data_IF_467412073310
#
_entry.id   IF_467412073310
#
_cell.length_a   1.000
_cell.length_b   1.000
_cell.length_c   1.000
_cell.angle_alpha   90.00
_cell.angle_beta   90.00
_cell.angle_gamma   90.00
#
_symmetry.space_group_name_H-M   'P 1'
#
loop_
_entity.id
_entity.type
_entity.pdbx_description
1 polymer ?
#
# COMPACT_ATOMS: atom_id res chain seq x y z
N UNK A 1 -22.72 -17.90 19.55
CA UNK A 1 -22.38 -17.61 18.81
C UNK A 1 -20.75 -17.01 18.43
N UNK A 2 -20.27 -17.31 17.29
CA UNK A 2 -19.15 -16.68 17.35
C UNK A 2 -18.88 -14.84 16.97
N UNK A 3 -17.57 -14.69 17.39
CA UNK A 3 -17.74 -13.30 17.59
C UNK A 3 -16.94 -12.89 15.70
N UNK A 4 -17.48 -11.89 15.15
CA UNK A 4 -17.18 -11.69 14.23
C UNK A 4 -15.37 -11.32 13.99
N UNK A 5 -14.64 -11.61 13.52
CA UNK A 5 -13.75 -11.58 13.02
C UNK A 5 -13.30 -10.57 12.15
N UNK A 6 -12.70 -9.47 12.63
CA UNK A 6 -12.32 -8.12 11.27
C UNK A 6 -11.75 -9.11 10.26
N UNK A 7 -12.04 -8.76 9.39
CA UNK A 7 -11.30 -9.11 8.28
C UNK A 7 -10.66 -8.53 7.73
N UNK A 8 -8.88 -8.79 8.05
CA UNK A 8 -7.32 -8.14 7.69
C UNK A 8 -7.97 -7.37 6.39
N UNK A 9 -7.07 -6.67 6.36
CA UNK A 9 -6.88 -5.94 4.88
C UNK A 9 -5.62 -4.70 5.20
N UNK A 10 -4.69 -5.00 4.21
CA UNK A 10 -3.37 -4.43 3.84
C UNK A 10 -3.44 -3.39 2.87
N UNK A 11 -2.43 -2.21 3.19
CA UNK A 11 -2.12 -1.41 1.89
C UNK A 11 -0.75 -1.95 2.02
N UNK A 12 -0.18 -2.45 0.76
CA UNK A 12 1.29 -2.18 -0.17
C UNK A 12 1.54 -1.24 -0.45
N UNK A 13 2.46 -0.40 -0.31
CA UNK A 13 2.66 1.15 -0.82
C UNK A 13 4.29 1.33 -1.38
N UNK A 14 4.42 1.89 -2.31
CA UNK A 14 5.83 2.26 -2.39
C UNK A 14 5.76 3.22 -3.56
N UNK A 15 6.76 4.00 -3.15
CA UNK A 15 7.25 5.31 -4.47
C UNK A 15 8.15 4.74 -5.54
N UNK A 16 7.95 5.58 -6.41
CA UNK A 16 8.46 4.77 -7.92
C UNK A 16 8.91 5.89 -8.29
N UNK A 17 9.93 6.37 -8.63
CA UNK A 17 10.22 7.61 -9.29
C UNK A 17 9.60 8.83 -9.73
N UNK A 18 9.28 9.30 -8.44
CA UNK A 18 8.28 10.82 -8.60
C UNK A 18 6.85 10.23 -8.11
N UNK A 19 6.44 9.04 -7.97
CA UNK A 19 5.55 8.72 -7.88
C UNK A 19 5.38 7.80 -7.11
N UNK A 20 3.82 6.99 -6.79
CA UNK A 20 4.00 6.27 -6.51
C UNK A 20 3.57 4.54 -6.47
N UNK A 21 3.05 3.45 -6.00
CA UNK A 21 2.55 2.35 -6.62
C UNK A 21 1.76 2.09 -5.06
N UNK A 22 0.91 1.01 -5.19
CA UNK A 22 -0.07 0.67 -4.31
C UNK A 22 -1.27 -0.41 -4.90
N UNK A 23 -1.59 -1.30 -3.59
CA UNK A 23 -2.58 -1.87 -3.86
C UNK A 23 -2.95 -2.22 -2.20
N UNK A 24 -4.30 -1.88 -2.22
CA UNK A 24 -5.10 -2.30 -1.13
C UNK A 24 -6.11 -3.58 -0.92
N UNK A 25 -5.96 -4.19 -0.13
CA UNK A 25 -6.80 -5.74 0.47
C UNK A 25 -6.24 -6.53 0.89
N UNK A 26 -7.50 -7.47 1.04
CA UNK A 26 -7.35 -8.45 1.82
C UNK A 26 -6.70 -9.65 2.19
N UNK A 27 -5.69 -9.91 0.78
CA UNK A 27 -5.25 -10.62 0.53
C UNK A 27 -3.58 -10.72 1.59
N UNK A 28 -2.94 -11.89 1.44
CA UNK A 28 -1.53 -11.74 2.02
C UNK A 28 -0.27 -11.32 1.76
N UNK A 29 0.10 -10.31 2.72
CA UNK A 29 0.85 -9.27 2.29
C UNK A 29 1.80 -9.18 1.23
N UNK A 30 2.94 -10.50 1.46
CA UNK A 30 3.38 -10.72 -0.12
C UNK A 30 3.15 -10.72 -1.76
N UNK A 31 1.15 -11.17 -1.32
CA UNK A 31 0.49 -10.92 -2.52
C UNK A 31 0.50 -9.71 -2.68
N UNK A 32 0.31 -8.86 -1.78
CA UNK A 32 -0.40 -7.68 -1.84
C UNK A 32 1.01 -6.88 -2.43
N UNK A 33 2.00 -7.18 -2.25
CA UNK A 33 3.43 -6.89 -2.50
C UNK A 33 3.95 -6.76 -4.06
N UNK A 34 3.27 -8.24 -4.41
CA UNK A 34 3.26 -8.42 -5.57
C UNK A 34 2.58 -7.66 -6.52
N UNK A 35 1.40 -7.87 -6.46
CA UNK A 35 0.25 -7.03 -7.12
C UNK A 35 1.00 -5.56 -7.31
N UNK A 36 1.35 -4.54 -6.35
CA UNK A 36 2.18 -3.39 -5.98
C UNK A 36 2.90 -3.48 -7.49
N UNK A 37 3.90 -4.45 -7.17
CA UNK A 37 5.22 -4.15 -7.97
C UNK A 37 4.83 -4.19 -9.65
N UNK A 38 3.73 -5.26 -9.57
CA UNK A 38 3.28 -5.49 -10.79
C UNK A 38 2.74 -4.57 -11.65
N UNK A 39 1.99 -3.32 -10.92
CA UNK A 39 1.43 -2.55 -11.27
C UNK A 39 2.42 -1.80 -11.22
N UNK A 40 3.20 -1.21 -10.70
CA UNK A 40 4.37 -0.06 -10.63
C UNK A 40 5.37 -0.04 -12.25
N UNK A 41 5.72 -1.86 -12.29
CA UNK A 41 6.46 -2.02 -13.39
C UNK A 41 5.67 -1.76 -14.80
N UNK A 42 4.10 -1.98 -14.49
CA UNK A 42 3.52 -1.64 -15.80
C UNK A 42 3.10 -0.16 -16.27
N UNK A 43 3.57 0.72 -15.41
CA UNK A 43 3.20 1.96 -15.61
C UNK A 43 4.82 2.51 -15.87
N UNK A 44 5.60 1.86 -15.35
CA UNK A 44 6.78 2.15 -15.93
C UNK A 44 7.41 2.22 -17.39
N UNK A 45 6.79 0.99 -17.65
CA UNK A 45 7.23 0.47 -19.11
C UNK A 45 6.16 0.96 -19.65
N UNK A 46 4.90 1.98 -19.38
CA UNK A 46 3.91 2.92 -20.47
C UNK A 46 4.33 4.25 -20.02
N UNK A 47 4.87 4.68 -18.99
CA UNK A 47 5.28 6.33 -18.73
C UNK A 47 6.62 6.43 -19.37
N UNK A 48 7.43 5.49 -18.56
CA UNK A 48 8.81 5.71 -18.90
C UNK A 48 9.32 5.73 -19.88
N UNK A 49 9.06 4.22 -20.47
CA UNK A 49 9.36 3.45 -21.53
C UNK A 49 11.26 3.39 -20.93
N UNK A 50 11.42 3.16 -19.74
CA UNK A 50 12.57 2.37 -19.49
C UNK A 50 12.47 1.14 -19.04
N UNK A 51 13.26 0.48 -18.63
CA UNK A 51 13.94 -1.04 -17.47
C UNK A 51 13.30 -0.78 -16.27
N UNK A 52 12.47 -1.12 -15.73
CA UNK A 52 12.13 -1.01 -14.19
C UNK A 52 13.71 -1.63 -13.36
N UNK A 53 13.64 -1.47 -12.21
CA UNK A 53 14.12 -2.40 -11.67
C UNK A 53 13.79 -3.39 -11.27
N UNK A 54 14.62 -4.74 -10.98
CA UNK A 54 14.16 -5.98 -10.34
C UNK A 54 14.23 -6.27 -8.89
N UNK A 55 14.23 -5.19 -8.26
CA UNK A 55 15.04 -5.45 -6.78
C UNK A 55 13.73 -4.10 -6.44
N UNK A 56 12.45 -4.80 -5.42
CA UNK A 56 11.60 -3.86 -5.33
C UNK A 56 11.34 -3.96 -3.58
N UNK A 57 10.98 -2.82 -2.85
CA UNK A 57 10.83 -2.78 -1.36
C UNK A 57 9.85 -2.39 -0.92
N UNK A 58 8.66 -3.28 -0.65
CA UNK A 58 7.06 -2.48 -0.39
C UNK A 58 7.05 -2.37 0.69
N UNK A 59 6.57 -1.31 1.59
CA UNK A 59 5.83 -1.39 2.87
C UNK A 59 4.49 -2.05 2.55
N UNK A 60 4.01 -2.30 3.78
CA UNK A 60 3.03 -3.13 4.23
C UNK A 60 2.33 -2.33 5.64
N UNK A 61 1.14 -2.07 5.45
CA UNK A 61 0.45 -0.83 5.97
C UNK A 61 -0.95 -1.99 6.57
N UNK A 62 -1.41 -1.58 8.34
CA UNK A 62 -2.29 -2.16 8.35
C UNK A 62 -3.39 -0.99 8.33
N UNK A 63 -4.40 -1.96 6.90
CA UNK A 63 -5.73 -0.78 6.73
C UNK A 63 -7.17 -1.77 7.11
N UNK A 64 -6.85 -2.38 8.65
CA UNK A 64 -7.85 -3.69 8.96
C UNK A 64 -9.55 -2.67 9.30
N UNK A 65 -9.12 -1.52 9.93
CA UNK A 65 -9.95 -0.79 10.89
C UNK A 65 -10.18 0.66 9.97
N UNK A 66 -9.81 0.80 8.27
CA UNK A 66 -10.06 2.07 7.97
C UNK A 66 -10.35 2.12 6.49
N UNK A 67 -11.66 2.01 6.52
CA UNK A 67 -12.53 1.64 5.33
C UNK A 67 -13.27 2.89 4.78
N UNK A 68 -12.83 3.66 4.78
CA UNK A 68 -12.70 5.45 4.12
C UNK A 68 -11.02 5.56 3.55
N UNK A 69 -10.68 4.69 3.11
CA UNK A 69 -9.08 5.18 2.45
C UNK A 69 -8.04 6.02 3.07
N UNK A 70 -7.32 6.75 2.72
CA UNK A 70 -5.82 6.67 3.20
C UNK A 70 -5.64 8.05 2.42
N UNK A 71 -4.69 8.65 2.79
CA UNK A 71 -3.43 9.72 1.73
C UNK A 71 -2.16 9.30 2.65
N UNK A 72 -1.58 9.47 1.36
CA UNK A 72 0.51 9.38 1.86
C UNK A 72 0.72 11.01 2.09
N UNK A 73 2.07 11.14 2.43
CA UNK A 73 2.64 12.33 2.40
C UNK A 73 3.59 12.16 2.58
N UNK A 74 4.79 13.34 2.82
CA UNK A 74 6.25 13.08 3.32
C UNK A 74 5.84 12.73 4.75
N UNK A 75 5.08 13.10 5.45
CA UNK A 75 5.01 12.70 6.65
C UNK A 75 4.12 11.59 7.10
N UNK A 76 4.34 10.52 6.25
CA UNK A 76 3.51 9.43 6.68
C UNK A 76 2.26 9.07 5.84
N UNK A 77 0.98 7.75 6.34
CA UNK A 77 0.44 7.59 5.20
C UNK A 77 -0.39 7.38 6.03
N UNK A 78 -1.50 8.72 6.67
CA UNK A 78 -2.72 8.54 7.44
C UNK A 78 -4.15 8.33 6.84
N UNK A 79 -4.98 7.72 7.96
CA UNK A 79 -6.13 7.34 7.23
C UNK A 79 -7.38 8.28 7.35
N UNK A 80 -8.49 7.96 6.18
CA UNK A 80 -9.39 9.11 5.84
C UNK A 80 -10.39 8.90 6.55
N UNK A 81 -10.79 9.94 7.02
CA UNK A 81 -12.24 9.60 8.03
C UNK A 81 -13.57 9.85 6.57
N UNK A 82 -14.50 9.04 7.16
CA UNK A 82 -15.97 9.23 6.58
C UNK A 82 -16.28 10.46 6.24
N UNK A 83 -16.11 11.58 6.35
CA UNK A 83 -15.80 12.66 5.40
C UNK A 83 -15.09 13.08 4.23
N UNK A 84 -14.60 12.11 4.22
CA UNK A 84 -13.41 11.95 3.17
C UNK A 84 -12.26 13.23 3.73
N UNK A 85 -12.25 13.37 4.91
CA UNK A 85 -10.72 14.30 5.39
C UNK A 85 -9.74 13.54 5.77
N UNK A 86 -8.42 14.03 6.03
CA UNK A 86 -7.47 13.16 6.57
C UNK A 86 -7.33 13.45 8.05
N UNK A 87 -7.26 12.01 8.70
CA UNK A 87 -6.94 12.55 10.12
C UNK A 87 -5.13 12.56 10.35
N UNK A 88 -5.04 13.23 10.89
CA UNK A 88 -3.48 13.41 11.36
C UNK A 88 -3.28 12.99 13.05
N UNK A 89 -4.12 12.72 13.14
CA UNK A 89 -3.42 12.13 15.26
C UNK A 89 -2.89 11.12 15.00
N UNK A 90 -3.24 10.24 13.88
CA UNK A 90 -2.39 8.88 13.92
C UNK A 90 -2.21 8.21 12.39
N UNK A 91 -0.71 7.89 12.41
CA UNK A 91 -0.88 7.19 10.93
C UNK A 91 -0.93 6.04 10.90
N UNK A 92 -1.32 5.33 9.86
CA UNK A 92 -1.51 3.73 9.84
C UNK A 92 -0.39 3.19 10.06
N UNK A 93 -0.74 2.22 10.97
CA UNK A 93 0.64 1.29 11.11
C UNK A 93 1.08 0.31 10.09
N UNK A 94 2.65 0.79 10.09
CA UNK A 94 3.31 -0.15 9.78
C UNK A 94 3.74 -1.47 9.87
N UNK A 95 3.30 -1.88 9.40
CA UNK A 95 3.93 -3.77 9.71
C UNK A 95 5.05 -4.45 9.56
N UNK A 96 5.58 -4.27 7.82
CA UNK A 96 6.66 -4.48 7.75
C UNK A 96 6.59 -4.35 6.37
N UNK A 97 8.66 -4.42 5.94
CA UNK A 97 8.70 -4.10 4.30
C UNK A 97 9.13 -5.43 3.47
N UNK A 98 8.03 -5.94 2.54
CA UNK A 98 8.02 -6.95 1.78
C UNK A 98 9.68 -7.01 0.86
N UNK A 99 10.45 -7.35 0.62
CA UNK A 99 11.27 -7.18 -0.41
C UNK A 99 10.96 -8.11 -1.39
N UNK A 100 11.15 -8.38 -2.49
CA UNK A 100 11.18 -9.29 -3.79
C UNK A 100 11.55 -8.83 -5.43
N UNK A 101 12.21 -9.73 -5.57
CA UNK A 101 12.65 -9.43 -6.79
C UNK A 101 11.63 -9.72 -8.23
N UNK A 102 11.37 -9.06 -9.24
CA UNK A 102 10.55 -9.22 -10.22
C UNK A 102 10.73 -8.96 -11.91
#
# INVERSE_FOLDING_TARGET
MESKQQEKSYLAFMYVGGGSSWYQGSIEPEHAALKCVKQAKKDWRTIYKWEPETKWQVGIYDMTNHKYGWSASTFGIFPRLKDGSVSRKRKLKYLKTVKLYY
#
